data_IF_140656731343
#
_entry.id   IF_140656731343
#
_cell.length_a   1.000
_cell.length_b   1.000
_cell.length_c   1.000
_cell.angle_alpha   90.00
_cell.angle_beta   90.00
_cell.angle_gamma   90.00
#
_symmetry.space_group_name_H-M   'P 1'
#
loop_
_entity.id
_entity.type
_entity.pdbx_description
1 polymer ?
#
# COMPACT_ATOMS: atom_id res chain seq x y z
N UNK A 1 -0.79 -32.65 74.66
CA UNK A 1 -0.37 -31.02 74.31
C UNK A 1 0.50 -30.97 73.07
N UNK A 2 0.83 -31.75 71.81
CA UNK A 2 1.39 -31.76 70.44
C UNK A 2 0.46 -32.33 69.76
N UNK A 3 -0.79 -32.59 70.25
CA UNK A 3 -1.67 -33.30 68.98
C UNK A 3 -2.90 -32.24 68.61
N UNK A 4 -2.54 -31.18 69.51
CA UNK A 4 -3.44 -29.95 69.00
C UNK A 4 -2.86 -28.39 68.62
N UNK A 5 -1.49 -29.13 68.35
CA UNK A 5 -0.89 -27.98 67.86
C UNK A 5 -1.24 -28.52 66.23
N UNK A 6 -0.69 -29.82 65.78
CA UNK A 6 -1.00 -29.92 64.58
C UNK A 6 -1.70 -29.63 63.42
N UNK A 7 -3.32 -30.15 64.72
CA UNK A 7 -4.08 -29.45 63.78
C UNK A 7 -4.75 -28.28 63.29
N UNK A 8 -4.24 -27.52 64.29
CA UNK A 8 -4.32 -25.76 64.43
C UNK A 8 -3.77 -25.45 63.26
N UNK A 9 -2.31 -26.04 62.59
CA UNK A 9 -1.61 -25.57 61.80
C UNK A 9 -2.02 -26.04 60.28
N UNK A 10 -2.62 -27.25 60.27
CA UNK A 10 -3.46 -27.78 59.26
C UNK A 10 -4.84 -26.57 59.00
N UNK A 11 -5.37 -26.72 59.81
CA UNK A 11 -6.93 -25.90 59.84
C UNK A 11 -6.48 -24.52 59.30
N UNK A 12 -5.14 -23.24 59.90
CA UNK A 12 -4.68 -22.48 59.68
C UNK A 12 -4.11 -22.41 57.92
N UNK A 13 -3.65 -23.46 57.78
CA UNK A 13 -2.85 -23.79 55.89
C UNK A 13 -3.83 -23.96 55.46
N UNK A 14 -5.30 -24.29 55.49
CA UNK A 14 -6.41 -24.81 55.02
C UNK A 14 -7.18 -23.35 54.93
N UNK A 15 -7.13 -22.24 55.44
CA UNK A 15 -7.65 -21.09 55.36
C UNK A 15 -7.40 -20.29 54.75
N UNK A 16 -5.59 -20.24 54.61
CA UNK A 16 -4.92 -19.52 53.56
C UNK A 16 -4.76 -19.44 52.24
N UNK A 17 -4.94 -20.88 51.97
CA UNK A 17 -5.17 -21.42 50.69
C UNK A 17 -6.58 -21.17 49.94
N UNK A 18 -7.74 -21.11 50.77
CA UNK A 18 -9.33 -20.73 50.63
C UNK A 18 -8.90 -18.91 50.23
N UNK A 19 -8.57 -18.21 51.00
CA UNK A 19 -7.99 -16.81 50.95
C UNK A 19 -7.58 -16.56 49.83
N UNK A 20 -6.24 -17.24 49.35
CA UNK A 20 -5.23 -17.02 48.21
C UNK A 20 -6.21 -17.22 46.93
N UNK A 21 -7.21 -18.86 46.70
CA UNK A 21 -7.84 -19.18 45.85
C UNK A 21 -8.93 -18.11 45.54
N UNK A 22 -9.48 -17.31 46.58
CA UNK A 22 -10.38 -16.09 46.19
C UNK A 22 -9.99 -15.20 45.73
N UNK A 23 -8.88 -14.74 46.07
CA UNK A 23 -7.86 -13.57 45.68
C UNK A 23 -7.50 -13.63 43.81
N UNK A 24 -6.83 -14.68 44.05
CA UNK A 24 -6.47 -15.22 42.62
C UNK A 24 -8.01 -15.12 41.54
N UNK A 25 -9.36 -15.81 41.92
CA UNK A 25 -10.38 -15.63 41.43
C UNK A 25 -10.92 -14.15 41.46
N UNK A 26 -10.59 -13.29 41.92
CA UNK A 26 -10.94 -11.77 41.82
C UNK A 26 -9.67 -10.77 41.12
N UNK A 27 -8.89 -11.03 40.82
CA UNK A 27 -8.10 -9.87 40.59
C UNK A 27 -7.74 -10.25 38.71
N UNK A 28 -8.23 -11.44 38.23
CA UNK A 28 -8.23 -12.07 37.01
C UNK A 28 -9.75 -12.35 36.20
N UNK A 29 -10.37 -10.74 35.91
CA UNK A 29 -11.45 -10.82 35.42
C UNK A 29 -11.81 -10.58 33.84
N UNK A 30 -10.88 -11.55 33.31
CA UNK A 30 -11.46 -12.08 31.96
C UNK A 30 -10.46 -13.46 31.35
N UNK A 31 -9.93 -14.29 31.87
CA UNK A 31 -9.26 -15.23 31.43
C UNK A 31 -9.80 -17.00 32.52
N UNK A 32 -10.47 -17.85 31.89
CA UNK A 32 -10.84 -19.14 32.59
C UNK A 32 -8.92 -19.69 32.92
N UNK A 33 -9.02 -19.82 34.38
CA UNK A 33 -7.26 -20.60 34.36
C UNK A 33 -8.13 -22.03 34.84
N UNK A 34 -7.96 -23.15 33.56
CA UNK A 34 -8.31 -24.66 33.80
C UNK A 34 -7.28 -25.37 34.86
N UNK A 35 -6.26 -25.48 35.20
CA UNK A 35 -5.20 -25.90 36.36
C UNK A 35 -4.08 -24.79 37.16
N UNK A 36 -4.10 -25.42 37.82
CA UNK A 36 -2.92 -25.02 39.18
C UNK A 36 -2.68 -26.24 39.73
N UNK A 37 -1.00 -25.72 39.53
CA UNK A 37 -0.24 -27.46 40.77
C UNK A 37 -0.14 -26.18 41.69
N UNK A 38 -0.25 -26.84 42.68
CA UNK A 38 0.59 -26.28 43.92
C UNK A 38 1.56 -27.50 44.44
N UNK A 39 2.63 -26.88 44.50
CA UNK A 39 3.73 -28.35 45.18
C UNK A 39 4.10 -27.08 46.53
N UNK A 40 3.88 -27.98 47.86
CA UNK A 40 4.05 -27.87 48.87
C UNK A 40 5.80 -28.82 49.50
N UNK A 41 6.94 -27.79 49.67
CA UNK A 41 7.66 -28.52 50.41
C UNK A 41 7.22 -28.37 51.97
N UNK A 42 7.49 -29.36 52.73
CA UNK A 42 7.66 -29.36 54.01
C UNK A 42 8.90 -28.67 54.88
N UNK A 43 9.93 -29.08 54.10
CA UNK A 43 11.21 -28.66 54.61
C UNK A 43 11.70 -27.07 54.89
N UNK A 44 11.00 -26.18 53.90
CA UNK A 44 11.52 -24.95 53.95
C UNK A 44 10.71 -24.46 54.19
N UNK A 45 9.10 -24.75 54.08
CA UNK A 45 7.77 -23.53 54.06
C UNK A 45 7.84 -22.74 52.91
N UNK A 46 8.26 -23.43 51.74
CA UNK A 46 8.27 -22.11 50.71
C UNK A 46 6.57 -23.43 49.31
N UNK A 47 6.13 -22.34 49.34
CA UNK A 47 4.91 -22.62 48.42
C UNK A 47 5.41 -22.29 46.77
N UNK A 48 5.47 -23.38 46.36
CA UNK A 48 5.69 -22.75 44.51
C UNK A 48 4.40 -23.01 43.75
N UNK A 49 4.04 -21.80 43.17
CA UNK A 49 2.53 -21.83 42.51
C UNK A 49 3.34 -22.22 40.96
N UNK A 50 3.08 -23.61 40.52
CA UNK A 50 3.07 -23.32 38.95
C UNK A 50 1.99 -22.97 37.68
N UNK A 51 2.04 -21.71 37.33
CA UNK A 51 0.84 -21.99 36.33
C UNK A 51 1.47 -22.22 35.21
N UNK A 52 0.38 -24.11 34.58
CA UNK A 52 1.07 -24.72 33.85
C UNK A 52 -0.21 -24.14 31.99
N UNK A 53 -1.36 -24.10 32.50
CA UNK A 53 -2.07 -23.38 31.26
C UNK A 53 -3.09 -22.65 31.29
N UNK A 54 -2.68 -21.40 30.53
CA UNK A 54 -3.44 -20.25 30.27
C UNK A 54 -4.18 -20.57 29.30
N UNK A 55 -5.22 -20.95 28.75
CA UNK A 55 -5.87 -20.53 27.61
C UNK A 55 -6.66 -19.72 27.85
N UNK A 56 -6.60 -17.96 27.53
CA UNK A 56 -7.29 -17.03 27.15
C UNK A 56 -8.79 -18.25 26.54
N UNK A 57 -9.94 -17.72 27.05
CA UNK A 57 -10.55 -17.85 26.01
C UNK A 57 -10.70 -16.82 24.56
N UNK A 58 -10.69 -17.67 23.32
CA UNK A 58 -10.40 -17.09 22.12
C UNK A 58 -11.92 -15.98 22.37
N UNK A 59 -12.02 -14.84 22.93
CA UNK A 59 -12.61 -14.10 22.25
C UNK A 59 -13.08 -14.34 21.08
N UNK A 60 -14.40 -14.31 20.65
CA UNK A 60 -14.91 -14.88 19.39
C UNK A 60 -14.61 -13.25 18.70
N UNK A 61 -12.93 -12.85 17.67
CA UNK A 61 -12.87 -11.99 17.28
C UNK A 61 -13.35 -11.03 17.13
N UNK A 62 -14.45 -9.67 17.28
CA UNK A 62 -15.41 -8.65 17.21
C UNK A 62 -14.43 -8.65 15.63
N UNK A 63 -14.94 -8.79 14.34
CA UNK A 63 -14.56 -9.24 13.31
C UNK A 63 -14.28 -8.17 12.13
N UNK A 64 -13.73 -6.80 12.77
CA UNK A 64 -13.33 -5.75 12.07
C UNK A 64 -12.30 -5.12 12.86
N UNK A 65 -11.37 -5.02 12.15
CA UNK A 65 -10.11 -3.83 11.78
C UNK A 65 -10.80 -2.55 11.78
N UNK A 66 -10.96 -2.03 12.66
CA UNK A 66 -11.01 -0.43 12.55
C UNK A 66 -10.61 0.12 11.47
N UNK A 67 -9.76 0.04 11.20
CA UNK A 67 -8.68 0.35 10.08
C UNK A 67 -9.11 0.36 8.41
N UNK A 68 -9.98 -0.42 8.62
CA UNK A 68 -10.57 -0.33 7.33
C UNK A 68 -11.92 -0.40 6.94
N UNK A 69 -12.95 -0.31 8.31
CA UNK A 69 -14.38 -0.13 8.58
C UNK A 69 -15.02 1.03 9.32
N UNK A 70 -14.10 2.31 9.50
CA UNK A 70 -14.31 3.80 9.75
C UNK A 70 -14.80 4.41 8.60
N UNK A 71 -15.48 5.16 8.61
CA UNK A 71 -16.10 6.15 7.92
C UNK A 71 -14.91 6.78 7.13
N UNK A 72 -13.54 6.98 7.43
CA UNK A 72 -12.54 7.02 7.28
C UNK A 72 -11.08 6.21 7.24
N UNK A 73 -10.81 5.57 6.53
CA UNK A 73 -9.62 4.80 6.65
C UNK A 73 -8.40 5.88 6.36
N UNK A 74 -7.53 6.09 7.50
CA UNK A 74 -6.48 6.31 7.05
C UNK A 74 -5.17 5.93 6.29
N UNK A 75 -5.44 5.32 4.89
CA UNK A 75 -5.19 4.54 4.11
C UNK A 75 -5.42 5.36 2.59
N UNK A 76 -4.34 5.73 2.03
CA UNK A 76 -4.39 6.30 0.46
C UNK A 76 -4.71 4.95 -0.19
N UNK A 77 -5.56 5.16 -1.29
CA UNK A 77 -5.56 3.92 -2.16
C UNK A 77 -5.56 4.80 -3.47
N UNK A 78 -4.30 4.87 -3.97
CA UNK A 78 -4.06 5.34 -5.94
C UNK A 78 -5.74 4.73 -6.54
N UNK A 79 -6.09 5.69 -7.46
CA UNK A 79 -7.45 4.73 -8.18
C UNK A 79 -7.09 5.61 -9.77
N UNK A 80 -6.06 5.62 -10.04
CA UNK A 80 -5.26 6.25 -11.10
C UNK A 80 -5.23 5.19 -12.23
N UNK A 81 -5.44 4.22 -12.11
CA UNK A 81 -4.99 3.11 -12.98
C UNK A 81 -6.76 1.88 -12.43
N UNK A 82 -7.59 1.71 -13.36
CA UNK A 82 -8.47 1.17 -12.96
C UNK A 82 -8.37 0.01 -14.37
N UNK A 83 -9.50 -1.22 -13.89
CA UNK A 83 -9.69 -2.19 -15.13
C UNK A 83 -10.97 -2.00 -15.32
N UNK A 84 -11.34 -1.68 -16.97
CA UNK A 84 -12.44 -1.72 -17.61
C UNK A 84 -12.51 -2.27 -18.76
N UNK A 85 -13.91 -2.84 -18.80
CA UNK A 85 -14.23 -3.73 -20.77
C UNK A 85 -14.93 -2.63 -21.21
N UNK A 86 -14.40 -2.86 -22.31
CA UNK A 86 -14.61 -1.90 -24.16
C UNK A 86 -15.06 -3.01 -24.97
N UNK A 87 -15.80 -2.66 -25.63
CA UNK A 87 -16.62 -3.34 -26.88
C UNK A 87 -15.55 -2.92 -27.69
N UNK A 88 -14.57 -3.09 -28.64
CA UNK A 88 -13.60 -2.83 -29.74
C UNK A 88 -14.96 -2.03 -30.76
N UNK A 89 -15.87 -2.38 -30.77
CA UNK A 89 -16.95 -1.58 -32.30
C UNK A 89 -16.83 -0.18 -31.60
N UNK A 90 -16.85 0.04 -30.58
CA UNK A 90 -17.55 0.94 -29.96
C UNK A 90 -15.78 1.77 -29.97
N UNK A 91 -14.67 2.07 -30.32
CA UNK A 91 -13.43 2.70 -29.84
C UNK A 91 -12.98 3.33 -31.12
N UNK A 92 -13.79 3.03 -32.19
CA UNK A 92 -13.49 3.99 -33.36
C UNK A 92 -14.80 4.55 -33.97
N UNK A 93 -14.67 6.15 -34.89
CA UNK A 93 -15.63 6.31 -35.63
C UNK A 93 -16.81 5.66 -36.80
N UNK A 94 -14.83 5.33 -37.65
CA UNK A 94 -15.54 3.88 -38.19
C UNK A 94 -15.67 2.93 -37.97
N UNK A 95 -16.06 2.59 -36.83
CA UNK A 95 -16.19 1.30 -35.99
C UNK A 95 -15.12 -0.07 -36.58
N UNK A 96 -14.34 0.21 -36.83
CA UNK A 96 -13.12 -1.03 -37.44
C UNK A 96 -12.61 -1.25 -36.50
N UNK A 97 -12.70 -2.87 -36.16
CA UNK A 97 -11.84 -3.72 -35.59
C UNK A 97 -11.08 -4.42 -35.80
N UNK A 98 -9.70 -4.14 -35.15
CA UNK A 98 -8.80 -5.74 -35.46
C UNK A 98 -8.98 -6.80 -35.06
N UNK A 99 -10.16 -7.05 -34.49
CA UNK A 99 -10.04 -8.37 -33.48
C UNK A 99 -9.16 -8.65 -32.86
N UNK A 100 -8.50 -7.73 -32.63
CA UNK A 100 -7.12 -8.22 -31.51
C UNK A 100 -6.92 -6.84 -30.37
N UNK A 101 -7.44 -7.16 -28.99
CA UNK A 101 -7.47 -6.33 -27.76
C UNK A 101 -5.85 -6.19 -27.70
N UNK A 102 -4.88 -6.45 -28.34
CA UNK A 102 -3.45 -6.44 -27.38
C UNK A 102 -2.83 -4.91 -28.31
N UNK A 103 -3.82 -4.90 -29.74
CA UNK A 103 -2.96 -3.53 -30.13
C UNK A 103 -4.07 -2.48 -29.84
N UNK A 104 -5.09 -2.68 -28.78
CA UNK A 104 -5.36 -1.15 -28.70
C UNK A 104 -5.03 -0.41 -27.43
N UNK A 105 -3.48 -0.53 -27.21
CA UNK A 105 -2.56 0.01 -25.95
C UNK A 105 -1.72 0.77 -27.42
N UNK A 106 -1.10 0.24 -28.39
CA UNK A 106 -0.29 0.97 -29.22
C UNK A 106 -0.25 2.09 -29.06
N UNK A 107 0.59 3.14 -28.66
CA UNK A 107 0.52 4.83 -28.45
C UNK A 107 -0.07 5.63 -28.99
N UNK A 108 -1.09 6.03 -29.48
CA UNK A 108 -1.59 7.23 -29.93
C UNK A 108 -2.89 7.19 -30.85
N UNK A 109 -3.36 6.14 -31.08
CA UNK A 109 -4.23 5.63 -31.88
C UNK A 109 -5.69 5.51 -31.44
N UNK A 110 -6.31 5.36 -29.70
CA UNK A 110 -6.98 5.27 -29.28
C UNK A 110 -7.18 6.10 -27.72
N UNK A 111 -7.48 7.27 -28.24
CA UNK A 111 -7.63 8.21 -26.60
C UNK A 111 -9.09 7.31 -25.85
N UNK A 112 -8.49 7.12 -24.70
CA UNK A 112 -9.96 6.55 -23.74
C UNK A 112 -11.51 7.56 -24.14
N UNK A 113 -10.78 8.55 -24.23
CA UNK A 113 -12.25 9.56 -23.87
C UNK A 113 -12.92 9.89 -25.31
N UNK A 114 -12.55 9.48 -26.67
CA UNK A 114 -13.31 9.24 -27.99
C UNK A 114 -13.95 7.71 -27.96
N UNK A 115 -14.17 7.36 -26.96
CA UNK A 115 -15.21 5.88 -26.68
C UNK A 115 -16.96 6.32 -26.59
N UNK A 116 -17.46 5.77 -27.74
CA UNK A 116 -18.60 6.03 -27.60
C UNK A 116 -19.03 4.49 -26.93
N UNK A 117 -18.27 4.45 -25.82
CA UNK A 117 -18.85 3.06 -24.71
C UNK A 117 -19.49 3.52 -23.50
N UNK A 118 -20.51 3.42 -22.85
CA UNK A 118 -20.26 3.64 -21.52
C UNK A 118 -19.44 3.78 -20.62
N UNK A 119 -18.01 2.86 -20.67
CA UNK A 119 -17.34 2.07 -19.82
C UNK A 119 -16.08 3.30 -20.32
N UNK A 120 -16.16 5.07 -20.75
CA UNK A 120 -15.23 5.04 -20.80
C UNK A 120 -13.93 5.03 -20.38
N UNK A 121 -13.11 5.45 -20.36
CA UNK A 121 -11.68 5.89 -19.93
C UNK A 121 -10.94 7.01 -20.19
N UNK A 122 -11.12 8.31 -19.00
CA UNK A 122 -10.34 9.36 -18.36
C UNK A 122 -9.25 9.30 -18.73
N UNK A 123 -8.17 8.81 -19.70
CA UNK A 123 -6.46 8.95 -20.22
C UNK A 123 -6.72 7.94 -20.97
N UNK A 124 -5.93 7.27 -20.93
CA UNK A 124 -5.23 6.09 -21.88
C UNK A 124 -4.87 4.54 -21.03
N UNK A 125 -5.50 4.02 -22.62
CA UNK A 125 -5.26 2.26 -22.52
C UNK A 125 -4.07 1.82 -21.98
N UNK A 126 -4.00 0.59 -21.26
CA UNK A 126 -2.71 0.08 -20.84
C UNK A 126 -2.92 -1.36 -20.87
N UNK A 127 -1.99 -2.07 -21.47
CA UNK A 127 -1.87 -3.79 -21.32
C UNK A 127 -3.70 -4.04 -21.51
N UNK A 128 -3.95 -4.09 -23.00
CA UNK A 128 -5.23 -4.62 -22.99
C UNK A 128 -5.39 -6.12 -23.96
N UNK A 129 -6.15 -6.91 -23.26
CA UNK A 129 -6.22 -8.10 -23.90
C UNK A 129 -7.24 -8.49 -24.07
N UNK A 130 -7.41 -9.86 -24.51
CA UNK A 130 -8.62 -10.25 -25.44
C UNK A 130 -9.96 -10.91 -23.71
N UNK A 131 -10.89 -10.97 -23.32
CA UNK A 131 -12.24 -11.13 -22.72
C UNK A 131 -12.76 -12.37 -23.07
N UNK A 132 -13.17 -11.99 -24.35
CA UNK A 132 -14.49 -12.72 -25.29
C UNK A 132 -15.05 -12.34 -26.69
N UNK A 133 -15.31 -13.17 -27.86
CA UNK A 133 -16.07 -12.49 -28.31
C UNK A 133 -17.74 -12.02 -27.99
N UNK A 134 -17.72 -11.07 -28.93
CA UNK A 134 -19.44 -10.30 -29.19
C UNK A 134 -19.73 -11.60 -29.85
N UNK A 135 -21.40 -11.36 -29.79
CA UNK A 135 -22.01 -12.34 -30.18
C UNK A 135 -22.13 -11.76 -31.82
N UNK A 136 -21.98 -10.69 -32.27
CA UNK A 136 -21.85 -10.10 -33.35
C UNK A 136 -20.74 -10.74 -34.39
N UNK A 137 -19.24 -10.65 -33.59
CA UNK A 137 -18.35 -11.03 -33.77
C UNK A 137 -18.16 -12.92 -34.63
N UNK A 138 -18.11 -13.54 -33.37
CA UNK A 138 -19.04 -14.96 -33.25
C UNK A 138 -20.10 -15.54 -34.87
N UNK A 139 -20.98 -14.82 -34.93
CA UNK A 139 -21.80 -14.56 -36.12
C UNK A 139 -21.63 -14.23 -37.28
N UNK A 140 -20.13 -13.66 -37.43
CA UNK A 140 -19.70 -12.96 -38.57
C UNK A 140 -18.45 -14.18 -38.61
N UNK A 141 -17.90 -14.51 -37.74
CA UNK A 141 -16.82 -15.87 -37.96
C UNK A 141 -17.49 -16.71 -38.87
N UNK A 142 -18.78 -17.15 -37.79
CA UNK A 142 -19.70 -18.46 -38.77
C UNK A 142 -19.98 -18.14 -40.16
N UNK A 143 -20.44 -17.11 -40.13
CA UNK A 143 -21.10 -17.12 -41.64
C UNK A 143 -20.21 -16.21 -42.47
N UNK A 144 -18.72 -16.45 -42.34
CA UNK A 144 -17.29 -16.29 -43.22
C UNK A 144 -16.95 -17.37 -43.52
N UNK A 145 -16.97 -18.59 -42.20
CA UNK A 145 -16.80 -19.66 -42.23
C UNK A 145 -17.37 -20.69 -43.46
N UNK A 146 -18.83 -20.64 -43.23
CA UNK A 146 -19.99 -21.29 -43.99
C UNK A 146 -19.87 -20.87 -45.25
N UNK A 147 -19.34 -19.80 -45.85
CA UNK A 147 -19.26 -19.30 -47.04
C UNK A 147 -18.13 -19.09 -47.78
N UNK A 148 -16.96 -20.14 -46.67
CA UNK A 148 -15.88 -20.02 -47.15
C UNK A 148 -15.43 -21.33 -48.40
N UNK A 149 -16.20 -22.37 -48.13
CA UNK A 149 -16.40 -23.57 -48.99
C UNK A 149 -16.63 -23.03 -50.52
N UNK A 150 -18.12 -22.22 -50.49
CA UNK A 150 -18.34 -21.65 -52.09
C UNK A 150 -17.55 -21.13 -52.56
N UNK A 151 -16.27 -20.23 -52.20
CA UNK A 151 -14.84 -19.88 -52.53
C UNK A 151 -14.09 -20.83 -53.38
N UNK A 152 -14.53 -20.89 -54.67
CA UNK A 152 -13.41 -22.18 -55.43
C UNK A 152 -11.93 -22.04 -54.96
N UNK A 153 -11.10 -22.20 -54.29
CA UNK A 153 -10.14 -22.36 -54.06
C UNK A 153 -9.75 -23.47 -53.90
N UNK A 154 -8.75 -23.56 -55.15
CA UNK A 154 -8.30 -25.55 -55.60
C UNK A 154 -7.03 -25.45 -54.82
N UNK A 155 -6.24 -26.81 -55.20
CA UNK A 155 -5.59 -27.73 -54.49
C UNK A 155 -4.22 -26.74 -54.14
N UNK A 156 -4.04 -25.68 -54.77
CA UNK A 156 -2.91 -24.88 -54.73
C UNK A 156 -3.10 -23.62 -53.77
N UNK A 157 -3.92 -23.40 -52.89
CA UNK A 157 -4.38 -22.15 -52.08
C UNK A 157 -4.63 -21.14 -52.49
N UNK A 158 -5.65 -20.57 -52.08
CA UNK A 158 -6.31 -18.73 -52.56
C UNK A 158 -5.05 -18.25 -53.13
N UNK A 159 -4.83 -17.92 -53.75
CA UNK A 159 -3.98 -16.57 -54.19
C UNK A 159 -4.11 -15.50 -54.26
N UNK A 160 -3.44 -14.75 -53.42
CA UNK A 160 -3.55 -13.61 -53.18
C UNK A 160 -4.02 -12.73 -54.22
N UNK A 161 -3.82 -12.64 -55.49
CA UNK A 161 -3.31 -12.35 -56.65
C UNK A 161 -5.15 -12.29 -57.78
N UNK A 162 -6.17 -12.72 -57.03
CA UNK A 162 -6.87 -12.96 -57.85
C UNK A 162 -8.62 -13.17 -57.33
N UNK A 163 -8.74 -12.38 -56.23
CA UNK A 163 -9.99 -12.46 -55.57
C UNK A 163 -10.38 -11.31 -55.36
N UNK A 164 -11.04 -9.78 -56.14
CA UNK A 164 -11.91 -9.01 -56.12
C UNK A 164 -13.46 -9.49 -56.12
N UNK A 165 -13.45 -10.56 -55.29
CA UNK A 165 -14.86 -11.31 -55.42
C UNK A 165 -15.68 -10.22 -54.11
N UNK A 166 -16.94 -9.53 -54.97
CA UNK A 166 -17.37 -8.82 -53.88
C UNK A 166 -18.19 -9.79 -52.67
N UNK A 167 -18.04 -10.99 -52.64
CA UNK A 167 -18.77 -11.62 -51.55
C UNK A 167 -17.43 -11.61 -50.36
N UNK A 168 -16.59 -11.87 -50.83
CA UNK A 168 -15.06 -12.11 -50.06
C UNK A 168 -14.56 -10.69 -49.24
N UNK A 169 -15.27 -9.47 -49.67
CA UNK A 169 -14.91 -8.34 -49.61
C UNK A 169 -16.24 -7.56 -48.63
N UNK A 170 -17.21 -8.42 -49.26
CA UNK A 170 -18.27 -8.15 -48.34
C UNK A 170 -18.64 -8.62 -46.50
N UNK A 171 -17.99 -10.25 -46.67
CA UNK A 171 -17.33 -10.53 -45.16
C UNK A 171 -16.55 -10.12 -44.24
N UNK A 172 -15.20 -9.69 -45.10
CA UNK A 172 -14.32 -9.24 -44.34
C UNK A 172 -15.12 -7.98 -44.17
N UNK A 173 -15.49 -6.65 -44.44
CA UNK A 173 -15.70 -5.62 -44.20
C UNK A 173 -16.76 -5.95 -42.76
N UNK A 174 -18.00 -7.01 -42.82
CA UNK A 174 -18.34 -7.58 -41.95
C UNK A 174 -17.90 -7.66 -40.75
N UNK A 175 -16.50 -8.75 -40.53
CA UNK A 175 -15.53 -9.08 -39.88
C UNK A 175 -14.57 -7.79 -38.83
N UNK A 176 -14.02 -7.26 -40.54
CA UNK A 176 -13.26 -5.81 -39.72
C UNK A 176 -14.02 -4.67 -39.14
N UNK A 177 -15.45 -5.19 -38.92
CA UNK A 177 -16.26 -4.11 -38.38
C UNK A 177 -17.23 -4.71 -36.74
N UNK A 178 -16.79 -5.52 -36.68
CA UNK A 178 -17.45 -6.62 -35.59
C UNK A 178 -16.02 -6.97 -34.29
N UNK A 179 -16.60 -6.49 -33.65
CA UNK A 179 -15.42 -6.60 -32.50
C UNK A 179 -15.45 -7.46 -31.17
N UNK A 180 -14.32 -7.81 -30.64
CA UNK A 180 -14.05 -8.23 -29.54
C UNK A 180 -14.33 -7.80 -28.06
N UNK A 181 -14.77 -8.16 -27.16
CA UNK A 181 -14.82 -7.57 -25.82
C UNK A 181 -13.44 -7.55 -25.56
N UNK A 182 -12.72 -6.50 -24.95
CA UNK A 182 -11.54 -6.64 -25.02
C UNK A 182 -11.52 -6.20 -23.06
N UNK A 183 -10.41 -6.53 -21.73
CA UNK A 183 -9.89 -5.80 -20.63
C UNK A 183 -8.99 -5.21 -21.43
N UNK A 184 -8.96 -3.82 -20.79
CA UNK A 184 -7.82 -2.77 -20.29
C UNK A 184 -7.94 -2.31 -19.32
N UNK A 185 -6.35 -1.83 -18.70
CA UNK A 185 -6.19 -1.12 -17.48
C UNK A 185 -6.03 0.72 -18.32
N UNK A 186 -7.10 1.20 -17.83
CA UNK A 186 -7.47 2.62 -18.12
C UNK A 186 -6.81 3.61 -17.29
N UNK A 187 -5.63 4.22 -17.51
CA UNK A 187 -4.96 5.63 -16.68
C UNK A 187 -5.77 6.64 -16.52
N UNK A 188 -6.31 7.38 -15.56
CA UNK A 188 -7.45 8.06 -15.73
C UNK A 188 -5.87 9.10 -15.45
N UNK A 189 -5.86 10.29 -16.54
CA UNK A 189 -5.29 11.64 -15.96
C UNK A 189 -5.63 12.81 -15.85
N UNK A 190 -7.11 12.52 -15.50
CA UNK A 190 -7.69 13.89 -14.96
C UNK A 190 -9.08 13.64 -13.63
N UNK A 191 -10.01 14.22 -13.32
CA UNK A 191 -11.26 14.17 -12.67
C UNK A 191 -12.37 13.98 -13.82
N UNK A 192 -12.98 13.03 -13.52
CA UNK A 192 -14.40 13.00 -13.87
C UNK A 192 -15.27 14.01 -12.79
N UNK A 193 -16.23 14.81 -13.46
CA UNK A 193 -17.11 16.09 -12.70
C UNK A 193 -18.10 14.69 -11.45
N UNK A 194 -16.76 14.11 -10.66
CA UNK A 194 -17.23 13.40 -9.42
C UNK A 194 -17.77 13.83 -8.21
N UNK A 195 -19.10 14.04 -7.42
CA UNK A 195 -19.37 14.85 -6.00
C UNK A 195 -19.00 13.81 -5.18
N UNK A 196 -18.28 12.56 -5.52
CA UNK A 196 -17.40 11.80 -4.30
C UNK A 196 -16.32 12.11 -3.96
N UNK A 197 -15.76 12.44 -2.86
CA UNK A 197 -14.37 12.59 -2.42
C UNK A 197 -13.65 11.11 -2.62
N UNK A 198 -13.69 10.01 -2.52
CA UNK A 198 -13.20 9.02 -2.63
C UNK A 198 -13.20 8.53 -4.40
N UNK A 199 -14.20 9.24 -4.87
CA UNK A 199 -13.12 9.12 -6.43
C UNK A 199 -12.80 10.30 -6.89
N UNK A 200 -12.05 11.29 -5.94
CA UNK A 200 -11.03 12.54 -6.76
C UNK A 200 -9.60 11.16 -7.08
N UNK A 201 -9.12 11.89 -8.26
CA UNK A 201 -7.78 11.22 -8.12
C UNK A 201 -7.07 11.30 -7.42
N UNK A 202 -6.69 10.29 -7.45
CA UNK A 202 -5.31 10.22 -6.54
C UNK A 202 -4.03 9.37 -7.63
N UNK A 203 -3.12 10.40 -7.54
CA UNK A 203 -2.36 9.41 -8.63
C UNK A 203 -0.46 9.56 -8.81
N UNK A 204 -0.39 10.28 -7.87
CA UNK A 204 1.04 11.35 -7.13
C UNK A 204 1.44 11.36 -6.06
N UNK A 205 2.87 11.19 -5.86
CA UNK A 205 3.63 11.70 -4.72
C UNK A 205 4.11 12.95 -4.46
N UNK A 206 4.08 13.76 -3.76
CA UNK A 206 5.15 15.05 -3.94
C UNK A 206 6.82 14.31 -2.97
N UNK A 207 7.64 14.53 -3.62
CA UNK A 207 9.35 14.67 -3.40
C UNK A 207 9.80 15.53 -3.42
N UNK A 208 8.91 17.08 -3.07
CA UNK A 208 9.75 18.37 -3.12
C UNK A 208 10.44 18.37 -1.64
N UNK A 209 11.30 19.22 -1.12
CA UNK A 209 12.72 18.74 0.00
C UNK A 209 11.51 19.97 1.07
N UNK A 210 11.07 19.50 2.34
CA UNK A 210 9.87 19.65 3.47
C UNK A 210 11.09 20.17 4.76
N UNK A 211 11.15 21.27 5.38
CA UNK A 211 11.80 21.49 6.20
C UNK A 211 11.05 22.32 7.49
N UNK A 212 11.50 21.96 8.85
CA UNK A 212 10.50 22.57 10.13
C UNK A 212 11.60 23.93 9.80
N UNK A 213 10.40 24.99 10.63
CA UNK A 213 11.07 26.72 10.89
C UNK A 213 12.60 26.88 11.45
N UNK A 214 12.83 27.86 11.42
CA UNK A 214 14.39 28.33 11.88
C UNK A 214 14.57 28.24 13.45
N UNK A 215 14.94 27.07 14.32
CA UNK A 215 15.09 26.83 15.78
C UNK A 215 14.32 25.94 16.30
N UNK A 216 13.57 25.08 14.47
CA UNK A 216 12.95 23.95 15.70
C UNK A 216 13.54 22.69 14.88
N UNK A 217 12.60 21.80 15.51
CA UNK A 217 13.37 20.41 15.36
C UNK A 217 12.06 19.43 14.79
N UNK A 218 12.38 17.94 14.03
CA UNK A 218 11.10 17.48 13.15
C UNK A 218 11.00 16.03 14.72
N UNK A 219 10.01 15.99 15.21
CA UNK A 219 9.39 15.09 16.65
C UNK A 219 8.26 14.19 15.27
N UNK A 220 8.35 14.44 14.46
CA UNK A 220 7.74 13.05 13.68
C UNK A 220 7.13 13.32 12.14
N UNK A 221 6.30 12.49 11.77
CA UNK A 221 5.74 12.45 10.64
C UNK A 221 4.53 12.13 9.77
N UNK A 222 3.92 12.56 8.56
CA UNK A 222 3.08 12.02 8.33
C UNK A 222 2.74 12.03 6.49
N UNK A 223 2.11 11.20 6.03
CA UNK A 223 1.55 11.94 4.94
C UNK A 223 0.27 12.31 4.76
N UNK A 224 -0.23 13.26 4.49
CA UNK A 224 -1.53 14.42 3.85
C UNK A 224 -1.54 13.91 2.30
N UNK A 225 -3.21 13.57 2.33
CA UNK A 225 -3.28 13.70 0.66
C UNK A 225 -3.77 15.28 0.48
N UNK A 226 -3.80 15.89 -0.50
CA UNK A 226 -4.30 17.26 -0.89
C UNK A 226 -4.59 17.24 -3.02
N UNK A 227 -5.33 16.98 -3.22
CA UNK A 227 -5.76 16.67 -4.36
C UNK A 227 -5.61 15.23 -5.10
N UNK A 228 -4.88 15.38 -5.89
CA UNK A 228 -4.30 14.11 -6.11
C UNK A 228 -2.90 13.59 -5.73
N UNK A 229 -2.27 14.39 -4.99
CA UNK A 229 -0.91 14.10 -4.67
C UNK A 229 -0.87 14.19 -2.95
N UNK A 230 -0.39 12.71 -2.75
CA UNK A 230 0.38 12.94 -1.30
C UNK A 230 1.65 13.60 -0.97
N UNK A 231 1.58 14.19 0.20
CA UNK A 231 2.27 15.42 0.64
C UNK A 231 3.54 14.31 1.78
N UNK A 232 4.47 14.58 1.85
CA UNK A 232 4.91 14.57 3.56
C UNK A 232 5.25 16.29 4.14
N UNK A 233 4.76 15.53 5.87
CA UNK A 233 4.84 16.64 6.63
C UNK A 233 5.28 16.40 7.67
N UNK A 234 6.05 17.02 8.33
CA UNK A 234 7.32 16.99 9.46
C UNK A 234 6.34 17.37 10.89
N UNK A 235 5.95 16.94 11.62
CA UNK A 235 5.82 17.57 13.03
C UNK A 235 7.15 18.32 13.85
N UNK A 236 7.19 19.47 14.35
CA UNK A 236 8.12 20.76 14.10
C UNK A 236 7.56 21.34 15.87
N UNK A 237 8.84 21.25 16.59
CA UNK A 237 8.63 21.42 17.95
C UNK A 237 9.83 22.61 17.95
N UNK A 238 9.54 23.52 18.74
CA UNK A 238 11.12 24.32 19.06
C UNK A 238 11.87 23.85 20.30
N UNK A 239 13.36 23.87 19.51
CA UNK A 239 14.47 23.59 20.80
C UNK A 239 14.46 24.97 21.63
N UNK A 240 14.50 24.42 22.62
CA UNK A 240 15.33 25.83 23.66
C UNK A 240 15.84 25.36 24.75
N UNK A 241 16.99 25.49 25.45
CA UNK A 241 17.57 25.54 26.62
C UNK A 241 17.68 23.36 26.68
N UNK A 242 17.68 22.71 25.56
CA UNK A 242 17.92 21.18 25.74
C UNK A 242 16.72 20.63 25.77
N UNK A 243 15.83 21.56 25.82
CA UNK A 243 14.03 20.88 26.21
C UNK A 243 13.60 21.58 24.82
N UNK A 244 12.41 20.65 24.31
CA UNK A 244 11.42 20.70 23.65
C UNK A 244 9.85 21.14 23.86
N UNK A 245 9.74 22.39 23.36
CA UNK A 245 8.91 23.62 23.65
C UNK A 245 7.34 23.05 23.59
N UNK A 246 6.49 22.39 24.31
CA UNK A 246 5.37 21.24 24.15
C UNK A 246 4.08 22.42 22.97
N UNK A 247 4.06 23.65 23.33
CA UNK A 247 3.04 24.37 23.15
C UNK A 247 3.61 25.34 21.61
N UNK A 248 4.63 25.02 20.81
CA UNK A 248 4.88 25.52 19.55
C UNK A 248 5.10 24.25 18.48
N UNK A 249 4.33 23.16 18.87
CA UNK A 249 4.27 21.72 18.40
C UNK A 249 3.43 22.36 17.25
N UNK A 250 3.42 21.67 15.98
CA UNK A 250 2.80 22.00 14.74
C UNK A 250 3.25 21.24 13.53
N UNK A 251 2.43 20.77 13.03
CA UNK A 251 2.81 20.60 11.51
C UNK A 251 3.39 21.46 10.20
N UNK A 252 4.31 21.16 9.47
CA UNK A 252 4.92 22.07 8.68
C UNK A 252 3.73 22.41 7.55
N UNK A 253 3.60 23.79 7.33
CA UNK A 253 2.69 24.08 5.95
C UNK A 253 2.56 23.64 5.27
N UNK A 254 1.48 23.03 4.07
CA UNK A 254 1.70 22.54 2.87
C UNK A 254 2.13 23.44 2.24
N UNK A 255 3.27 23.64 1.20
CA UNK A 255 3.31 24.31 0.20
C UNK A 255 2.85 23.14 -1.54
N UNK A 256 2.51 23.89 -2.35
CA UNK A 256 2.25 23.59 -3.88
C UNK A 256 3.64 22.81 -4.52
N UNK A 257 3.11 21.58 -4.54
CA UNK A 257 4.50 20.54 -4.98
C UNK A 257 5.05 21.07 -6.53
N UNK A 258 6.50 21.02 -6.69
CA UNK A 258 6.80 21.19 -8.09
C UNK A 258 6.75 20.25 -8.65
N UNK A 259 6.44 20.76 -10.02
CA UNK A 259 6.01 19.81 -11.15
C UNK A 259 7.03 18.91 -11.14
N UNK A 260 8.02 19.27 -10.82
CA UNK A 260 9.22 18.31 -11.61
C UNK A 260 9.62 17.29 -10.07
N UNK A 261 8.97 17.63 -9.01
CA UNK A 261 8.78 16.31 -7.79
C UNK A 261 7.81 15.88 -7.75
N UNK A 262 6.60 16.79 -8.36
CA UNK A 262 5.56 15.72 -8.43
C UNK A 262 5.96 14.31 -9.51
N UNK A 263 5.95 12.88 -8.59
CA UNK A 263 5.83 11.58 -9.18
C UNK A 263 4.46 11.05 -9.41
N UNK A 264 4.41 10.57 -10.27
CA UNK A 264 2.98 10.10 -11.01
C UNK A 264 3.22 8.45 -10.49
N UNK A 265 2.12 7.66 -9.69
CA UNK A 265 2.53 6.86 -9.59
C UNK A 265 2.56 5.62 -10.68
N UNK A 266 1.85 6.14 -12.41
CA UNK A 266 2.66 5.76 -13.40
C UNK A 266 2.32 7.08 -14.28
N UNK A 267 4.29 7.09 -15.46
CA UNK A 267 4.64 7.94 -15.69
C UNK A 267 3.98 7.31 -17.45
N UNK A 268 2.93 7.93 -18.11
CA UNK A 268 2.59 7.67 -19.47
C UNK A 268 4.11 7.56 -20.65
N UNK A 269 4.26 8.97 -20.50
CA UNK A 269 6.07 9.28 -21.09
C UNK A 269 6.78 8.11 -21.35
N UNK A 270 7.14 7.95 -20.15
CA UNK A 270 7.88 6.79 -19.45
C UNK A 270 7.72 5.43 -19.99
N UNK A 271 6.83 5.21 -20.06
CA UNK A 271 5.79 3.59 -19.35
C UNK A 271 6.01 3.18 -18.37
N UNK A 272 6.44 4.02 -17.62
CA UNK A 272 6.88 3.52 -15.77
C UNK A 272 6.49 3.77 -15.18
N UNK A 273 6.38 2.59 -14.17
CA UNK A 273 5.55 2.71 -12.75
C UNK A 273 6.65 3.35 -12.10
N UNK A 274 5.90 4.11 -10.48
CA UNK A 274 6.95 4.47 -9.51
C UNK A 274 7.43 3.36 -8.43
N UNK A 275 8.52 3.64 -8.71
CA UNK A 275 9.82 2.49 -7.87
C UNK A 275 9.58 3.40 -6.76
N UNK A 276 10.00 2.69 -5.83
CA UNK A 276 10.19 3.25 -3.86
C UNK A 276 11.91 2.51 -3.63
N UNK A 277 12.73 3.11 -3.72
CA UNK A 277 13.80 2.31 -2.59
C UNK A 277 13.07 2.35 -1.04
N UNK A 278 13.43 1.49 -0.64
CA UNK A 278 13.28 1.38 0.54
C UNK A 278 14.61 1.83 1.30
N UNK A 279 14.63 2.45 1.85
CA UNK A 279 15.92 3.15 2.50
C UNK A 279 15.87 3.47 4.30
N UNK A 280 16.49 3.63 4.80
CA UNK A 280 16.74 4.42 6.05
C UNK A 280 17.71 5.04 6.41
N UNK A 281 17.60 6.50 6.07
CA UNK A 281 18.66 7.79 6.48
C UNK A 281 18.20 8.11 7.49
N UNK A 282 19.73 8.22 8.10
CA UNK A 282 19.55 8.01 10.10
C UNK A 282 20.87 8.89 10.25
N UNK A 283 20.50 10.06 10.95
CA UNK A 283 22.03 10.78 11.18
C UNK A 283 22.76 10.83 12.05
N UNK A 284 23.74 11.10 11.87
CA UNK A 284 24.56 10.73 13.75
C UNK A 284 23.91 11.10 14.66
N UNK A 285 24.38 10.51 15.91
CA UNK A 285 23.97 10.44 17.03
C UNK A 285 23.42 11.69 17.85
N UNK A 286 24.61 12.68 18.05
CA UNK A 286 24.39 14.10 18.07
C UNK A 286 23.74 14.90 17.01
N UNK A 287 23.43 14.62 16.11
CA UNK A 287 22.20 15.47 15.38
C UNK A 287 21.12 15.36 15.17
N UNK A 288 20.12 16.31 14.66
CA UNK A 288 18.18 16.26 14.51
C UNK A 288 18.04 16.70 13.52
N UNK A 289 16.95 15.81 12.89
CA UNK A 289 16.46 16.08 11.59
C UNK A 289 15.81 17.77 11.76
N UNK A 290 15.99 18.32 10.48
CA UNK A 290 15.69 19.69 10.58
C UNK A 290 14.97 19.80 9.13
N UNK A 291 15.13 18.81 8.12
CA UNK A 291 14.65 18.32 7.01
C UNK A 291 14.54 17.53 6.47
N UNK A 292 13.71 17.14 5.23
CA UNK A 292 13.88 15.79 4.62
C UNK A 292 13.16 15.80 3.33
N UNK A 293 14.16 15.53 1.98
CA UNK A 293 13.74 15.22 0.60
C UNK A 293 13.33 13.52 0.65
N UNK A 294 12.62 13.18 0.08
CA UNK A 294 12.20 11.83 0.01
C UNK A 294 13.26 11.09 -0.94
N UNK A 295 13.80 9.82 -0.86
CA UNK A 295 14.69 9.07 -1.85
C UNK A 295 16.15 10.25 -1.73
N UNK A 296 16.10 11.39 -1.45
CA UNK A 296 17.42 11.95 -1.96
C UNK A 296 18.60 11.65 -0.36
N UNK A 297 17.67 13.19 -0.02
CA UNK A 297 18.62 13.26 1.61
C UNK A 297 17.39 13.74 2.92
N UNK A 298 18.43 13.53 4.26
CA UNK A 298 17.73 13.81 4.93
C UNK A 298 18.64 15.03 5.45
N UNK A 299 18.24 16.14 6.24
CA UNK A 299 18.60 17.40 6.76
C UNK A 299 18.63 17.21 8.23
N UNK A 300 20.23 18.32 9.06
CA UNK A 300 20.10 18.37 10.31
C UNK A 300 20.99 19.03 10.93
N UNK A 301 20.81 19.09 12.33
CA UNK A 301 21.64 19.97 12.94
C UNK A 301 22.50 19.25 13.94
N UNK A 302 23.73 19.61 14.33
CA UNK A 302 24.55 19.05 15.34
C UNK A 302 24.06 19.93 16.73
N UNK A 303 23.63 18.71 17.77
CA UNK A 303 23.52 19.12 19.23
C UNK A 303 24.61 19.49 20.28
N UNK A 304 25.37 20.20 20.45
CA UNK A 304 26.15 20.43 21.83
C UNK A 304 25.74 19.75 23.11
N UNK A 305 26.70 19.59 23.84
CA UNK A 305 26.65 18.68 24.87
C UNK A 305 25.29 19.55 25.46
N UNK A 306 25.08 20.23 26.11
CA UNK A 306 23.80 20.83 26.70
C UNK A 306 22.47 20.25 25.32
N UNK A 307 22.57 19.67 24.39
CA UNK A 307 21.42 19.27 23.94
C UNK A 307 21.21 20.86 23.20
N UNK A 308 21.47 21.85 22.74
CA UNK A 308 21.00 22.92 22.02
C UNK A 308 21.94 22.45 20.81
N UNK A 309 21.42 23.59 19.81
CA UNK A 309 22.17 23.80 18.64
C UNK A 309 23.26 23.99 18.61
N UNK A 310 24.03 23.40 18.30
CA UNK A 310 25.37 23.33 18.07
C UNK A 310 25.79 25.07 17.27
N UNK A 311 26.19 25.76 17.40
CA UNK A 311 26.16 27.05 16.50
C UNK A 311 27.95 27.01 15.74
N UNK A 312 28.49 26.41 16.10
CA UNK A 312 29.56 26.12 15.35
C UNK A 312 30.01 25.27 14.48
N UNK A 313 29.18 23.95 14.52
CA UNK A 313 29.06 22.53 13.35
C UNK A 313 27.74 22.84 13.01
N UNK A 314 27.89 23.57 11.64
CA UNK A 314 27.08 23.65 10.57
C UNK A 314 26.13 23.16 10.36
N UNK A 315 24.88 22.85 9.35
CA UNK A 315 24.47 21.83 9.29
C UNK A 315 24.27 20.69 8.12
N UNK A 316 24.39 19.40 8.52
CA UNK A 316 24.38 18.63 8.20
C UNK A 316 23.37 17.66 6.98
N UNK A 317 23.97 17.52 6.08
CA UNK A 317 23.27 16.58 5.16
C UNK A 317 23.21 15.24 4.86
N UNK A 318 23.03 14.64 5.21
CA UNK A 318 23.07 12.62 5.00
C UNK A 318 22.57 12.84 3.49
N UNK A 319 22.61 12.12 2.70
CA UNK A 319 22.43 11.76 1.47
C UNK A 319 22.12 10.28 1.55
N UNK A 320 20.68 9.66 0.51
CA UNK A 320 20.95 8.28 0.11
C UNK A 320 21.85 7.55 -0.07
N UNK A 321 22.42 6.19 1.00
CA UNK A 321 23.20 5.73 1.10
C UNK A 321 22.97 4.58 -0.35
N UNK A 322 21.53 4.08 -0.85
CA UNK A 322 21.45 3.24 -1.89
C UNK A 322 21.59 3.80 -3.01
N UNK A 323 23.17 3.35 -3.60
CA UNK A 323 23.85 3.24 -4.78
C UNK A 323 23.37 2.03 -5.81
N UNK A 324 23.34 2.59 -7.01
CA UNK A 324 22.84 1.51 -7.73
C UNK A 324 21.48 0.68 -7.71
N UNK A 325 21.09 -0.36 -8.54
CA UNK A 325 20.01 -0.87 -8.19
C UNK A 325 19.66 -1.59 -7.19
N UNK A 326 18.36 -1.58 -6.29
CA UNK A 326 17.95 -2.13 -5.21
C UNK A 326 18.05 -3.67 -5.95
N UNK A 327 18.58 -4.77 -4.69
CA UNK A 327 18.32 -6.08 -5.23
C UNK A 327 17.51 -6.88 -5.36
N UNK A 328 16.49 -6.50 -4.64
CA UNK A 328 15.45 -7.55 -4.80
C UNK A 328 13.54 -6.35 -5.06
N UNK A 329 13.04 -6.64 -6.04
CA UNK A 329 11.61 -6.22 -5.85
C UNK A 329 11.19 -6.41 -4.20
N UNK A 330 10.15 -6.29 -3.43
CA UNK A 330 9.17 -6.81 -2.39
C UNK A 330 8.39 -7.80 -3.07
N UNK A 331 8.06 -7.43 -4.29
CA UNK A 331 7.03 -7.95 -4.89
C UNK A 331 7.14 -9.25 -5.76
N UNK A 332 8.66 -9.40 -5.97
CA UNK A 332 9.11 -9.98 -7.03
C UNK A 332 8.73 -10.45 -8.64
N UNK A 333 8.33 -11.35 -9.13
CA UNK A 333 7.62 -11.32 -10.32
C UNK A 333 6.36 -11.81 -9.66
N UNK A 334 5.41 -11.41 -8.91
CA UNK A 334 4.82 -12.22 -8.43
C UNK A 334 3.31 -11.11 -8.91
N UNK A 335 2.42 -11.81 -9.37
CA UNK A 335 1.03 -11.28 -9.25
C UNK A 335 0.44 -10.85 -8.14
N UNK A 336 0.36 -9.39 -7.64
CA UNK A 336 0.21 -8.96 -6.61
C UNK A 336 -1.51 -9.16 -6.17
N UNK A 337 -1.80 -9.63 -4.98
CA UNK A 337 -3.49 -9.10 -4.45
C UNK A 337 -3.63 -7.72 -3.91
N UNK A 338 -4.62 -7.18 -4.41
CA UNK A 338 -5.16 -6.08 -3.19
C UNK A 338 -5.19 -6.15 -1.68
N UNK A 339 -4.33 -5.61 -0.98
CA UNK A 339 -4.29 -5.58 0.29
C UNK A 339 -5.95 -5.61 1.10
N UNK A 340 -6.06 -6.52 1.70
CA UNK A 340 -7.65 -7.08 2.44
C UNK A 340 -6.78 -7.01 4.14
N UNK A 341 -8.31 -6.73 4.65
CA UNK A 341 -8.46 -7.15 6.68
C UNK A 341 -7.94 -8.08 6.63
N UNK A 342 -7.96 -9.29 5.72
CA UNK A 342 -7.18 -10.84 6.28
C UNK A 342 -5.87 -10.81 6.04
N UNK A 343 -5.47 -9.60 5.35
CA UNK A 343 -3.72 -9.81 5.59
C UNK A 343 -3.54 -8.73 6.37
N UNK A 344 -3.73 -8.22 7.25
CA UNK A 344 -3.76 -7.31 8.79
C UNK A 344 -3.15 -8.64 9.81
N UNK A 345 -3.60 -9.77 9.56
CA UNK A 345 -3.32 -10.58 11.37
C UNK A 345 -1.83 -10.83 10.91
N UNK A 346 -1.17 -11.42 10.09
CA UNK A 346 0.29 -11.62 9.80
C UNK A 346 1.09 -10.63 9.19
N UNK A 347 0.87 -9.45 9.09
CA UNK A 347 2.21 -8.74 8.21
C UNK A 347 3.49 -8.81 8.90
N UNK A 348 4.39 -9.35 7.99
CA UNK A 348 5.66 -9.09 8.22
C UNK A 348 6.25 -7.95 7.19
N UNK A 349 7.45 -7.25 7.94
CA UNK A 349 7.63 -6.24 7.60
C UNK A 349 9.24 -6.66 6.35
N UNK A 350 8.72 -5.99 5.34
CA UNK A 350 9.68 -6.51 3.85
C UNK A 350 10.48 -5.42 4.07
N UNK A 351 10.56 -3.95 4.21
CA UNK A 351 11.41 -2.81 4.25
C UNK A 351 12.93 -3.44 4.87
N UNK A 352 13.97 -3.70 3.93
CA UNK A 352 15.01 -3.84 4.26
C UNK A 352 15.91 -2.34 3.68
N UNK A 353 16.67 -1.37 4.62
CA UNK A 353 17.34 -0.59 3.70
C UNK A 353 18.13 -0.66 2.75
N UNK A 354 18.16 -0.32 1.79
CA UNK A 354 18.74 -0.73 0.33
C UNK A 354 19.19 -1.67 -0.13
N UNK A 355 18.60 -2.76 0.60
CA UNK A 355 18.44 -4.30 -0.06
C UNK A 355 17.13 -4.06 -0.88
N UNK A 356 15.61 -3.58 -0.57
CA UNK A 356 14.19 -3.36 -1.47
C UNK A 356 14.25 -2.42 -2.41
N UNK A 357 12.97 -2.17 -3.02
CA UNK A 357 12.49 -1.47 -3.66
C UNK A 357 10.80 -2.41 -3.52
N UNK A 358 9.90 -1.24 -3.73
CA UNK A 358 8.86 -1.48 -3.98
C UNK A 358 8.45 -0.77 -5.67
N UNK A 359 7.32 -1.89 -6.31
CA UNK A 359 7.10 -1.16 -7.46
C UNK A 359 5.61 -0.81 -7.44
N UNK A 360 5.00 0.57 -7.20
CA UNK A 360 3.51 0.47 -7.99
C UNK A 360 3.06 -0.20 -8.94
N UNK A 361 2.13 -0.82 -8.65
CA UNK A 361 1.52 -1.41 -10.24
C UNK A 361 -0.30 -2.00 -9.89
N UNK A 362 -0.92 -2.26 -10.76
CA UNK A 362 -2.02 -2.78 -10.87
C UNK A 362 -2.22 -4.02 -10.37
N UNK A 363 -3.49 -4.14 -8.74
CA UNK A 363 -3.18 -5.51 -8.88
C UNK A 363 -3.55 -6.51 -9.99
N UNK A 364 -3.42 -7.84 -9.38
CA UNK A 364 -3.60 -8.84 -10.43
C UNK A 364 -4.75 -9.07 -10.71
N UNK A 365 -4.59 -9.66 -12.36
CA UNK A 365 -5.93 -9.81 -12.91
C UNK A 365 -7.29 -10.90 -12.33
N UNK A 366 -7.37 -11.83 -11.91
CA UNK A 366 -7.61 -12.97 -11.28
C UNK A 366 -8.96 -11.94 -10.41
N UNK A 367 -8.50 -10.80 -9.81
CA UNK A 367 -9.77 -10.38 -9.18
C UNK A 367 -10.47 -9.69 -9.55
N UNK A 368 -11.82 -9.52 -10.68
CA UNK A 368 -12.51 -9.29 -11.33
C UNK A 368 -13.20 -7.56 -10.69
N UNK A 369 -13.13 -7.44 -9.69
CA UNK A 369 -13.63 -5.98 -8.48
C UNK A 369 -13.00 -5.71 -8.24
N UNK A 370 -11.34 -5.55 -8.03
CA UNK A 370 -10.60 -4.33 -6.93
C UNK A 370 -9.74 -3.93 -7.89
N UNK A 371 -9.67 -2.89 -8.82
CA UNK A 371 -8.39 -2.39 -9.50
C UNK A 371 -7.43 -1.32 -9.21
N UNK A 372 -7.38 -1.46 -7.80
CA UNK A 372 -6.34 -0.43 -7.31
C UNK A 372 -5.04 -0.90 -7.35
N UNK A 373 -4.52 0.14 -7.59
CA UNK A 373 -2.83 0.04 -7.47
C UNK A 373 -2.23 -0.24 -5.65
N UNK A 374 -1.07 -1.06 -5.91
CA UNK A 374 -0.74 -1.34 -4.79
C UNK A 374 0.81 -0.91 -4.32
N UNK A 375 1.38 -0.67 -3.09
CA UNK A 375 0.47 -0.71 -2.01
C UNK A 375 0.18 0.13 -1.92
N UNK A 376 -1.03 0.44 -0.92
CA UNK A 376 -1.54 1.63 -0.08
C UNK A 376 -0.69 2.43 0.74
N UNK A 377 -1.35 3.80 0.88
CA UNK A 377 -0.03 4.55 1.78
C UNK A 377 -0.60 4.36 2.60
N UNK A 378 -0.07 4.78 3.81
CA UNK A 378 -0.48 4.63 5.21
C UNK A 378 -0.74 6.04 5.43
N UNK A 379 -1.45 6.82 5.90
CA UNK A 379 -1.39 8.58 6.08
C UNK A 379 -1.52 8.49 7.56
N UNK A 380 -1.61 7.73 8.63
CA UNK A 380 -1.21 7.94 9.65
C UNK A 380 0.15 8.57 10.19
N UNK A 381 -0.26 9.43 11.29
CA UNK A 381 0.83 10.46 12.11
C UNK A 381 1.82 9.16 12.61
N UNK A 382 2.90 9.81 12.60
CA UNK A 382 4.22 8.63 12.90
C UNK A 382 4.75 9.97 13.75
N UNK A 383 5.10 9.99 15.07
CA UNK A 383 4.87 10.74 16.54
C UNK A 383 5.91 9.94 17.47
N UNK A 384 6.27 10.59 18.30
CA UNK A 384 7.28 9.89 19.43
C UNK A 384 6.36 10.05 20.67
N UNK A 385 6.29 9.55 21.57
CA UNK A 385 5.41 9.14 22.26
C UNK A 385 5.68 10.18 23.62
N UNK A 386 7.01 10.47 23.82
CA UNK A 386 7.52 11.35 24.37
C UNK A 386 8.47 12.24 23.79
N UNK A 387 8.07 13.63 23.87
CA UNK A 387 8.20 14.56 23.04
C UNK A 387 10.05 14.76 22.84
N UNK A 388 10.20 14.27 21.43
CA UNK A 388 11.75 13.89 21.25
C UNK A 388 12.09 14.15 19.95
N UNK A 389 13.02 14.83 19.46
CA UNK A 389 13.74 14.77 18.20
C UNK A 389 13.74 13.70 17.87
N UNK A 390 13.76 13.83 16.18
CA UNK A 390 14.15 12.12 15.70
C UNK A 390 14.99 12.50 14.88
N UNK A 391 16.15 12.06 14.57
CA UNK A 391 16.97 11.48 14.15
C UNK A 391 17.55 10.89 12.55
N UNK A 392 16.51 9.94 12.52
CA UNK A 392 16.31 10.23 10.93
C UNK A 392 14.66 9.63 10.40
N UNK A 393 14.60 9.21 9.11
CA UNK A 393 13.66 8.83 8.62
C UNK A 393 13.94 7.96 7.62
N UNK A 394 12.89 6.63 7.28
CA UNK A 394 12.70 5.24 6.67
C UNK A 394 11.46 5.41 6.00
N UNK A 395 11.53 4.31 5.31
CA UNK A 395 10.37 3.62 4.32
C UNK A 395 10.05 2.43 5.45
N UNK A 396 9.03 2.05 5.82
CA UNK A 396 8.44 0.43 5.92
C UNK A 396 7.18 0.54 5.38
N UNK A 397 7.76 -0.93 5.19
CA UNK A 397 6.75 -1.79 3.66
C UNK A 397 6.36 -3.16 4.64
N UNK A 398 4.91 -2.75 4.70
CA UNK A 398 4.32 -4.73 5.67
C UNK A 398 3.58 -5.00 4.83
N UNK A 399 2.98 -6.34 4.92
CA UNK A 399 2.05 -7.14 4.28
C UNK A 399 2.22 -8.47 4.40
N UNK A 400 1.08 -8.96 3.60
CA UNK A 400 1.20 -10.95 3.51
C UNK A 400 1.67 -11.36 2.04
N UNK A 401 2.61 -11.90 2.33
CA UNK A 401 3.14 -13.11 0.96
C UNK A 401 1.61 -12.70 -0.04
N UNK A 402 2.29 -12.53 -1.92
CA UNK A 402 1.46 -12.44 -2.38
C UNK A 402 0.15 -11.22 -2.26
N UNK A 403 0.56 -10.56 -1.92
CA UNK A 403 -0.39 -9.01 -1.15
C UNK A 403 0.33 -8.13 -1.78
N UNK A 404 -0.44 -6.97 -2.13
CA UNK A 404 0.29 -5.55 -1.88
C UNK A 404 0.72 -4.90 -0.78
N UNK A 405 0.26 -5.10 0.40
CA UNK A 405 0.55 -4.75 1.83
C UNK A 405 0.55 -2.97 1.52
N UNK A 406 1.08 -2.47 2.59
CA UNK A 406 0.90 -1.11 3.06
C UNK A 406 2.48 -0.35 2.79
N UNK A 407 2.60 0.83 2.59
CA UNK A 407 3.97 1.91 2.56
C UNK A 407 3.47 2.45 3.23
N UNK A 408 4.29 2.70 4.87
CA UNK A 408 4.32 3.94 5.65
C UNK A 408 5.81 4.31 5.49
N UNK A 409 5.88 5.45 6.74
CA UNK A 409 7.59 6.18 7.14
C UNK A 409 7.85 5.73 8.33
N UNK A 410 8.86 5.56 8.60
CA UNK A 410 9.39 5.15 9.77
C UNK A 410 10.25 6.30 10.25
N UNK A 411 10.52 6.45 11.93
CA UNK A 411 10.99 7.16 12.17
C UNK A 411 12.04 6.75 13.29
N UNK A 412 13.13 7.44 13.09
CA UNK A 412 14.74 7.47 14.36
C UNK A 412 14.89 8.35 15.33
N UNK A 413 14.27 7.56 16.87
CA UNK A 413 14.44 8.34 17.80
C UNK A 413 16.19 8.80 17.94
N UNK A 414 16.25 10.14 18.47
CA UNK A 414 17.11 9.78 19.13
C UNK A 414 17.68 8.97 20.21
N UNK A 415 18.53 8.44 20.68
CA UNK A 415 19.38 7.51 22.01
C UNK A 415 19.35 8.15 23.16
#
# INVERSE_FOLDING_TARGET
MHLLYSSAIVIWTLFILQSISQIAVTSCSSSEVKKIEVVTSTTENIVQLNLIEIKEPLAKPNNYDWRESGNDPNLAKFNSINLISINEEKLTSDKRCTGNCDSLDDHGRVSGRSLNDSNQCPGDLLNCWFQSKTEKRKKAEKDAYDTRPHLNCGSRGCSPILVTNPKYDGFKKVLDHTGNMCKCRCHRTYNLDSIDEDNKLLDSICFDPVSVDKGFVATGTKFTRHDNVIYLQLRQARLSNGRLIETTKKWTDLKRCSPANTKPVYNSDLNKYLEIKLEDIILPENAVVTGVTLEDSVQGRYLNDNSNFDEKRGEITQRSQCSGSTTYSVFGNYQVKPSTGVSIRDNNEFSKSCQSHILFQGSSQDNEKLPYVVPYVDLREIVTESPEAIRGIGWHHRGFPGYGGFLALKIFKKV
#
